data_IF_095932153092
#
_entry.id   IF_095932153092
#
_cell.length_a   1.000
_cell.length_b   1.000
_cell.length_c   1.000
_cell.angle_alpha   90.00
_cell.angle_beta   90.00
_cell.angle_gamma   90.00
#
_symmetry.space_group_name_H-M   'P 1'
#
loop_
_entity.id
_entity.type
_entity.pdbx_description
1 polymer ?
#
# COMPACT_ATOMS: atom_id res chain seq x y z
N UNK A 1 -14.03 0.59 34.30
CA UNK A 1 -15.18 0.64 33.80
C UNK A 1 -14.33 -0.40 32.59
N UNK A 2 -13.88 0.61 31.29
CA UNK A 2 -13.01 -0.08 30.49
C UNK A 2 -12.05 -1.30 30.64
N UNK A 3 -11.03 -1.14 32.55
CA UNK A 3 -10.41 -2.32 32.36
C UNK A 3 -11.13 -3.59 32.91
N UNK A 4 -12.59 -3.28 33.33
CA UNK A 4 -13.38 -4.50 33.72
C UNK A 4 -14.05 -5.00 32.65
N UNK A 5 -14.18 -4.30 31.66
CA UNK A 5 -14.85 -4.80 30.05
C UNK A 5 -13.77 -5.61 29.28
N UNK A 6 -12.38 -5.24 29.55
CA UNK A 6 -11.23 -5.76 28.92
C UNK A 6 -11.25 -7.40 29.66
N UNK A 7 -11.23 -7.41 30.71
CA UNK A 7 -11.46 -9.08 31.95
C UNK A 7 -12.36 -9.60 30.56
N UNK A 8 -13.12 -8.88 30.56
CA UNK A 8 -15.01 -10.19 30.19
C UNK A 8 -14.59 -10.31 28.73
N UNK A 9 -14.05 -9.27 27.81
CA UNK A 9 -14.20 -9.41 26.99
C UNK A 9 -13.44 -8.24 26.14
N UNK A 10 -12.12 -9.00 25.42
CA UNK A 10 -10.55 -7.66 24.73
C UNK A 10 -11.46 -6.79 23.55
N UNK A 11 -12.32 -7.56 23.09
CA UNK A 11 -12.71 -6.15 21.72
C UNK A 11 -13.78 -5.26 22.49
N UNK A 12 -14.60 -5.88 23.81
CA UNK A 12 -15.33 -4.51 24.36
C UNK A 12 -14.21 -3.54 25.05
N UNK A 13 -13.30 -4.39 25.86
CA UNK A 13 -12.32 -3.41 26.03
C UNK A 13 -11.55 -2.40 25.74
N UNK A 14 -10.89 -3.09 23.98
CA UNK A 14 -10.39 -2.41 23.11
C UNK A 14 -11.07 -1.30 22.59
N UNK A 15 -12.58 -1.30 21.88
CA UNK A 15 -13.60 -0.66 21.70
C UNK A 15 -13.51 0.48 22.11
N UNK A 16 -13.75 0.47 23.67
CA UNK A 16 -13.70 1.35 25.12
C UNK A 16 -12.74 1.92 25.16
N UNK A 17 -11.64 1.37 24.95
CA UNK A 17 -10.40 2.11 24.66
C UNK A 17 -9.71 3.43 24.04
N UNK A 18 -10.19 2.80 23.01
CA UNK A 18 -9.84 3.42 21.40
C UNK A 18 -10.78 4.83 21.49
N UNK A 19 -11.74 4.85 22.17
CA UNK A 19 -12.72 5.66 21.64
C UNK A 19 -12.89 6.82 22.85
N UNK A 20 -12.86 6.42 23.90
CA UNK A 20 -13.04 7.23 25.01
C UNK A 20 -11.63 7.85 25.79
N UNK A 21 -10.34 6.38 25.59
CA UNK A 21 -8.97 6.74 26.49
C UNK A 21 -7.98 7.43 25.79
N UNK A 22 -8.18 6.81 24.65
CA UNK A 22 -7.12 7.27 23.49
C UNK A 22 -6.93 8.79 23.33
N UNK A 23 -8.10 9.62 23.19
CA UNK A 23 -8.28 11.10 23.30
C UNK A 23 -7.67 11.92 24.66
N UNK A 24 -7.68 11.17 25.35
CA UNK A 24 -7.10 11.84 26.66
C UNK A 24 -5.54 12.23 26.65
N UNK A 25 -5.20 10.76 25.71
CA UNK A 25 -3.65 11.00 25.43
C UNK A 25 -2.82 11.79 24.91
N UNK A 26 -3.57 12.38 24.00
CA UNK A 26 -3.36 13.52 22.81
C UNK A 26 -3.61 14.70 23.33
N UNK A 27 -4.51 15.09 24.12
CA UNK A 27 -4.66 16.12 25.25
C UNK A 27 -3.55 17.28 25.27
N UNK A 28 -3.54 18.32 25.19
CA UNK A 28 -2.44 19.81 25.12
C UNK A 28 -2.07 19.66 26.74
N UNK A 29 -3.56 18.74 27.58
CA UNK A 29 -3.20 19.04 28.91
C UNK A 29 -3.39 17.88 29.87
N UNK A 30 -2.38 16.67 28.66
CA UNK A 30 -2.39 15.58 29.44
C UNK A 30 -1.16 15.52 30.27
N UNK A 31 -1.79 14.67 31.42
CA UNK A 31 -1.15 14.25 32.76
C UNK A 31 -0.65 13.58 32.46
N UNK A 32 1.00 13.43 32.60
CA UNK A 32 1.75 11.77 32.18
C UNK A 32 1.45 10.64 33.48
N UNK A 33 0.57 10.98 34.07
CA UNK A 33 0.07 9.41 34.88
C UNK A 33 -1.06 9.38 33.85
N UNK A 34 -1.96 9.87 33.76
CA UNK A 34 -3.33 9.81 32.67
C UNK A 34 -2.56 8.88 31.46
N UNK A 35 -1.60 9.57 30.69
CA UNK A 35 -1.09 8.89 29.60
C UNK A 35 -0.67 7.33 29.86
N UNK A 36 0.21 7.22 31.46
CA UNK A 36 0.82 6.14 31.57
C UNK A 36 -0.35 5.19 32.11
N UNK A 37 -1.08 5.19 32.97
CA UNK A 37 -2.51 4.53 32.77
C UNK A 37 -3.09 3.67 31.55
N UNK A 38 -3.50 4.55 31.07
CA UNK A 38 -3.77 4.30 29.79
C UNK A 38 -3.39 3.31 28.63
N UNK A 39 -1.71 3.78 28.51
CA UNK A 39 -1.01 2.77 27.90
C UNK A 39 -1.16 1.55 28.92
N UNK A 40 -0.59 0.90 30.32
CA UNK A 40 -1.00 -0.07 30.71
C UNK A 40 -1.71 -0.61 30.65
N UNK A 41 -3.10 0.06 30.63
CA UNK A 41 -4.32 -1.15 29.77
C UNK A 41 -4.36 -1.08 28.25
N UNK A 42 -3.82 -0.97 27.68
CA UNK A 42 -3.66 -1.10 26.04
C UNK A 42 -3.15 -2.73 26.10
N UNK A 43 -1.65 -2.34 26.75
CA UNK A 43 -0.56 -3.43 27.04
C UNK A 43 -1.33 -4.60 27.77
N UNK A 44 -1.94 -4.68 28.41
CA UNK A 44 -2.55 -5.48 29.26
C UNK A 44 -3.44 -6.38 28.37
N UNK A 45 -4.17 -5.43 27.78
CA UNK A 45 -4.87 -6.22 26.77
C UNK A 45 -4.36 -7.01 25.77
N UNK A 46 -3.23 -6.44 24.96
CA UNK A 46 -2.63 -6.60 23.79
C UNK A 46 -1.35 -8.17 24.48
N UNK A 47 -1.25 -8.09 25.69
CA UNK A 47 -0.63 -9.00 26.27
C UNK A 47 -1.26 -10.04 26.53
N UNK A 48 -2.79 -10.10 26.06
CA UNK A 48 -3.46 -11.62 26.97
C UNK A 48 -3.16 -12.74 25.92
N UNK A 49 -2.77 -13.34 26.15
CA UNK A 49 -2.58 -14.96 25.21
C UNK A 49 -4.14 -14.93 24.35
N UNK A 50 -3.79 -15.10 22.79
CA UNK A 50 -4.34 -15.08 21.99
C UNK A 50 -5.08 -13.66 21.22
N UNK A 51 -4.79 -12.69 22.09
CA UNK A 51 -5.37 -11.36 21.86
C UNK A 51 -5.10 -10.72 20.17
N UNK A 52 -3.93 -10.99 19.95
CA UNK A 52 -3.95 -10.96 18.49
C UNK A 52 -5.19 -11.32 17.44
N UNK A 53 -5.10 -12.65 17.49
CA UNK A 53 -6.03 -13.33 16.74
C UNK A 53 -7.61 -13.32 17.33
N UNK A 54 -8.00 -12.41 18.36
CA UNK A 54 -9.68 -12.65 18.74
C UNK A 54 -10.08 -10.75 18.58
N UNK A 55 -8.73 -10.04 18.37
CA UNK A 55 -8.57 -8.57 18.03
C UNK A 55 -8.93 -7.84 16.79
N UNK A 56 -7.69 -8.66 15.78
CA UNK A 56 -8.14 -8.58 14.74
C UNK A 56 -9.12 -8.91 13.80
N UNK A 57 -10.25 -9.90 14.16
CA UNK A 57 -10.86 -10.73 13.74
C UNK A 57 -12.37 -10.28 14.30
N UNK A 58 -12.07 -9.11 16.03
CA UNK A 58 -13.15 -8.66 16.63
C UNK A 58 -13.98 -7.84 16.22
N UNK A 59 -15.04 -7.63 16.62
CA UNK A 59 -16.03 -6.73 16.49
C UNK A 59 -17.48 -6.87 17.69
N UNK A 60 -17.18 -5.23 18.17
CA UNK A 60 -18.28 -5.64 19.27
C UNK A 60 -19.92 -5.11 18.81
N UNK A 61 -19.94 -4.45 17.46
CA UNK A 61 -21.06 -4.14 16.70
C UNK A 61 -21.20 -4.30 15.23
N UNK A 62 -22.62 -4.50 14.63
CA UNK A 62 -22.13 -4.80 13.22
C UNK A 62 -21.73 -3.13 12.60
N UNK A 63 -20.38 -3.61 11.92
CA UNK A 63 -20.19 -1.65 11.27
C UNK A 63 -19.52 -1.00 12.11
N UNK A 64 -19.22 -1.21 13.31
CA UNK A 64 -18.22 -1.04 14.12
C UNK A 64 -16.93 -1.22 14.44
N UNK A 65 -16.19 -0.94 13.92
CA UNK A 65 -14.65 -0.91 13.92
C UNK A 65 -13.68 -0.83 15.35
N UNK A 66 -13.35 -1.56 16.05
CA UNK A 66 -12.33 -1.59 17.34
C UNK A 66 -11.67 -0.24 17.77
N UNK A 67 -10.87 -0.03 16.37
CA UNK A 67 -10.61 0.90 16.44
C UNK A 67 -10.90 1.71 15.17
N UNK A 68 -11.87 2.95 15.31
CA UNK A 68 -11.98 3.60 14.19
C UNK A 68 -11.33 4.55 13.46
N UNK A 69 -11.27 5.09 12.15
CA UNK A 69 -10.15 6.23 11.64
C UNK A 69 -10.40 6.75 12.04
N UNK A 70 -10.40 7.87 12.99
CA UNK A 70 -9.82 9.17 13.99
C UNK A 70 -9.27 8.52 14.79
N UNK A 71 -9.43 7.52 15.97
CA UNK A 71 -8.58 6.32 16.45
C UNK A 71 -7.21 6.38 15.99
N UNK A 72 -6.94 5.47 14.60
CA UNK A 72 -5.97 5.07 13.96
C UNK A 72 -5.13 6.25 13.28
N UNK A 73 -5.77 7.48 13.17
CA UNK A 73 -5.05 8.92 12.86
C UNK A 73 -4.32 9.35 13.81
N UNK A 74 -5.26 9.20 15.09
CA UNK A 74 -4.32 10.06 16.40
C UNK A 74 -3.23 8.61 16.83
N UNK A 75 -3.63 7.61 16.39
CA UNK A 75 -2.20 6.23 16.92
C UNK A 75 -1.03 6.83 15.73
N UNK A 76 -1.30 7.06 14.36
CA UNK A 76 -0.16 7.43 13.81
C UNK A 76 0.69 8.71 14.42
N UNK A 77 0.04 9.72 15.01
CA UNK A 77 0.76 10.96 15.03
C UNK A 77 1.31 10.89 16.46
N UNK A 78 0.65 10.05 17.70
CA UNK A 78 1.66 9.90 18.86
C UNK A 78 2.76 8.86 18.70
N UNK A 79 2.72 7.94 17.92
CA UNK A 79 3.54 6.85 17.52
C UNK A 79 4.90 7.40 16.93
N UNK A 80 4.54 8.04 15.90
CA UNK A 80 5.62 9.25 14.41
C UNK A 80 5.43 10.44 15.20
N UNK A 81 6.09 11.00 16.45
CA UNK A 81 6.44 12.22 17.02
C UNK A 81 7.23 12.98 16.08
N UNK A 82 7.35 14.21 16.16
CA UNK A 82 8.94 14.72 15.85
C UNK A 82 9.61 14.33 16.76
N UNK A 83 10.90 14.53 16.23
CA UNK A 83 12.02 14.61 17.17
C UNK A 83 12.29 15.07 18.59
N UNK A 84 11.91 16.11 18.56
CA UNK A 84 11.79 17.03 19.47
C UNK A 84 10.71 16.96 20.38
N UNK A 85 9.79 15.73 19.96
CA UNK A 85 8.44 15.88 21.12
C UNK A 85 8.17 14.17 21.17
N UNK A 86 9.57 13.57 21.33
CA UNK A 86 9.78 12.39 21.78
C UNK A 86 9.62 11.98 23.24
N UNK A 87 9.16 11.54 23.84
CA UNK A 87 9.26 11.11 25.03
C UNK A 87 9.01 9.91 25.34
N UNK A 88 9.15 9.51 26.99
CA UNK A 88 9.11 7.82 27.50
C UNK A 88 8.24 7.34 26.39
N UNK A 89 7.20 7.99 26.85
CA UNK A 89 5.69 7.20 26.23
C UNK A 89 5.71 6.83 24.87
N UNK A 90 6.21 7.38 24.00
CA UNK A 90 6.46 6.91 22.19
C UNK A 90 7.01 6.10 21.85
N UNK A 91 8.00 5.43 23.09
CA UNK A 91 8.55 3.93 22.66
C UNK A 91 7.40 3.13 23.04
N UNK A 92 6.37 3.33 24.06
CA UNK A 92 5.43 2.12 23.90
C UNK A 92 4.53 2.06 22.96
N UNK A 93 4.02 2.92 22.48
CA UNK A 93 3.25 3.51 21.49
C UNK A 93 3.94 2.55 20.31
N UNK A 94 5.11 3.09 20.20
CA UNK A 94 6.01 2.19 19.01
C UNK A 94 5.55 0.65 18.91
N UNK A 95 5.80 0.12 20.33
CA UNK A 95 5.60 -1.71 20.77
C UNK A 95 4.34 -1.80 20.22
N UNK A 96 3.33 -1.00 20.74
CA UNK A 96 1.88 -1.25 20.75
C UNK A 96 1.62 -0.98 19.14
N UNK A 97 1.89 -0.13 18.44
CA UNK A 97 1.22 0.17 17.22
C UNK A 97 1.26 -0.77 16.23
N UNK A 98 2.05 -1.85 15.92
CA UNK A 98 1.72 -2.53 14.52
C UNK A 98 0.76 -3.53 14.83
N UNK A 99 0.26 -4.19 16.01
CA UNK A 99 -1.15 -4.90 16.56
C UNK A 99 -1.90 -3.75 16.34
N UNK A 100 -2.37 -2.66 16.92
CA UNK A 100 -3.07 -1.68 16.60
C UNK A 100 -3.50 -1.52 15.23
N UNK A 101 -2.52 -0.72 14.78
CA UNK A 101 -2.55 -0.44 13.45
C UNK A 101 -3.39 -2.04 12.27
N UNK A 102 -2.88 -3.27 12.80
CA UNK A 102 -3.67 -4.17 12.37
C UNK A 102 -4.97 -4.56 12.36
N UNK A 103 -5.55 -4.15 13.79
CA UNK A 103 -6.50 -4.64 14.03
C UNK A 103 -7.78 -3.05 13.69
N UNK A 104 -6.85 -1.94 13.15
CA UNK A 104 -7.73 -0.90 12.67
C UNK A 104 -7.95 -1.25 10.91
N UNK A 105 -6.86 -1.76 10.34
CA UNK A 105 -6.97 -2.45 8.76
C UNK A 105 -7.51 -3.74 8.93
N UNK A 106 -8.35 -3.89 9.76
CA UNK A 106 -8.75 -5.38 9.89
C UNK A 106 -10.20 -5.89 9.57
N UNK A 107 -10.46 -7.07 9.33
CA UNK A 107 -11.94 -6.85 8.75
C UNK A 107 -12.23 -7.81 7.23
N UNK A 108 -13.05 -8.47 6.93
CA UNK A 108 -13.42 -8.91 5.72
C UNK A 108 -12.98 -7.89 4.48
N UNK A 109 -11.84 -8.49 3.51
CA UNK A 109 -12.04 -7.53 1.91
C UNK A 109 -13.34 -7.49 1.56
N UNK A 110 -13.06 -6.15 0.43
CA UNK A 110 -14.54 -6.16 -0.19
C UNK A 110 -15.67 -6.07 0.24
N UNK A 111 -16.02 -6.14 1.50
CA UNK A 111 -17.31 -6.06 1.74
C UNK A 111 -17.43 -4.76 1.91
N UNK A 112 -19.07 -3.80 2.15
CA UNK A 112 -19.45 -3.06 2.06
C UNK A 112 -19.06 -1.67 3.15
N UNK A 113 -18.83 -2.42 4.24
CA UNK A 113 -18.07 -1.47 5.21
C UNK A 113 -16.79 -1.28 4.88
N UNK A 114 -16.02 -2.19 4.59
CA UNK A 114 -14.58 -1.99 4.27
C UNK A 114 -14.45 -1.32 2.90
N UNK A 115 -15.02 -0.90 2.58
CA UNK A 115 -15.13 -0.04 1.42
C UNK A 115 -15.35 1.49 1.82
N UNK A 116 -15.88 1.08 2.80
CA UNK A 116 -16.54 2.70 2.98
C UNK A 116 -15.68 2.77 4.25
N UNK A 117 -14.71 2.45 4.62
CA UNK A 117 -14.04 2.56 6.14
C UNK A 117 -12.95 2.93 5.61
N UNK A 118 -12.51 2.14 3.93
CA UNK A 118 -11.23 2.64 3.28
C UNK A 118 -10.82 3.88 2.67
N UNK A 119 -12.62 4.58 2.54
CA UNK A 119 -12.55 5.98 2.01
C UNK A 119 -12.32 7.00 2.55
N UNK A 120 -12.69 6.39 4.27
CA UNK A 120 -12.89 7.23 5.41
C UNK A 120 -11.26 7.64 5.15
N UNK A 121 -10.48 6.16 5.92
CA UNK A 121 -9.24 6.10 6.05
C UNK A 121 -8.43 7.02 4.97
N UNK A 122 -8.27 6.81 4.09
CA UNK A 122 -8.06 7.22 2.89
C UNK A 122 -7.76 8.82 3.13
N UNK A 123 -8.73 9.80 3.16
CA UNK A 123 -9.19 11.18 3.45
C UNK A 123 -7.83 11.54 4.47
N UNK A 124 -8.13 10.91 5.55
CA UNK A 124 -6.77 11.79 6.21
C UNK A 124 -5.55 10.96 6.04
N UNK A 125 -5.26 9.67 5.58
CA UNK A 125 -4.08 9.27 5.19
C UNK A 125 -3.27 10.26 3.98
N UNK A 126 -4.31 10.86 2.83
CA UNK A 126 -3.63 11.43 2.04
C UNK A 126 -3.28 13.04 2.57
N UNK A 127 -3.70 13.40 3.65
CA UNK A 127 -3.18 14.85 4.23
C UNK A 127 -1.88 14.17 5.36
N UNK A 128 -1.92 13.08 5.98
CA UNK A 128 -0.71 12.47 6.62
C UNK A 128 0.22 12.69 5.80
N UNK A 129 0.07 12.25 4.74
CA UNK A 129 1.39 11.39 3.72
C UNK A 129 2.22 12.97 3.29
N UNK A 130 0.96 13.77 3.05
CA UNK A 130 2.17 15.15 2.82
C UNK A 130 2.62 15.68 3.63
N UNK A 131 2.25 15.35 5.16
CA UNK A 131 3.66 16.03 6.56
C UNK A 131 4.76 16.25 6.35
N UNK A 132 5.32 17.42 6.67
CA UNK A 132 7.06 17.13 6.99
C UNK A 132 7.35 16.23 7.88
N UNK A 133 6.53 15.66 8.35
CA UNK A 133 7.18 14.73 9.40
C UNK A 133 7.44 13.05 8.79
N UNK A 134 8.64 12.85 8.41
CA UNK A 134 9.15 11.28 7.80
C UNK A 134 8.19 10.02 8.28
N UNK A 135 8.08 10.24 9.32
CA UNK A 135 7.33 8.58 10.34
C UNK A 135 5.82 8.75 9.82
N UNK A 136 5.56 10.00 9.90
CA UNK A 136 4.03 10.10 9.69
C UNK A 136 4.01 9.99 7.81
N UNK A 137 4.77 11.00 7.65
CA UNK A 137 4.24 10.62 6.08
C UNK A 137 4.14 9.29 5.21
N UNK A 138 5.59 8.49 5.57
CA UNK A 138 6.03 7.04 5.39
C UNK A 138 4.27 5.96 5.80
N UNK A 139 4.27 6.31 6.67
CA UNK A 139 2.97 5.74 7.84
C UNK A 139 1.68 5.86 6.87
N UNK A 140 1.39 6.95 6.60
CA UNK A 140 -0.06 7.54 5.89
C UNK A 140 0.31 7.21 4.44
N UNK A 141 1.38 6.98 3.68
CA UNK A 141 1.55 6.89 2.40
C UNK A 141 1.22 5.15 2.14
N UNK A 142 1.85 4.34 3.05
CA UNK A 142 1.57 2.94 3.27
C UNK A 142 0.12 2.38 3.76
N UNK A 143 -0.77 3.43 4.26
CA UNK A 143 -2.24 3.20 4.43
C UNK A 143 -3.07 3.54 3.24
N UNK A 144 -2.80 4.53 2.98
CA UNK A 144 -3.21 4.82 1.18
C UNK A 144 -3.00 4.03 0.28
N UNK A 145 -2.05 3.23 0.27
CA UNK A 145 -1.75 2.21 -0.31
C UNK A 145 -2.82 0.59 0.02
N UNK A 146 -2.83 0.67 1.30
CA UNK A 146 -3.47 -0.03 1.61
C UNK A 146 -4.98 0.00 1.30
N UNK A 147 -5.61 1.38 1.49
CA UNK A 147 -7.13 1.88 1.02
C UNK A 147 -7.23 1.46 -0.55
N UNK A 148 -6.34 1.62 -1.52
CA UNK A 148 -6.61 1.10 -2.85
C UNK A 148 -6.66 -0.33 -3.19
N UNK A 149 -5.87 -1.17 -2.27
CA UNK A 149 -6.50 -2.38 -2.41
C UNK A 149 -7.75 -2.70 -1.86
N UNK A 150 -8.49 -2.10 -0.80
CA UNK A 150 -9.93 -2.24 -0.38
C UNK A 150 -11.12 -1.86 -1.17
N UNK A 151 -10.33 -0.31 -2.15
CA UNK A 151 -11.90 0.38 -3.15
C UNK A 151 -11.28 0.96 -4.11
N UNK A 152 -11.51 0.36 -5.32
CA UNK A 152 -11.49 1.49 -6.58
C UNK A 152 -11.44 3.22 -6.26
N UNK A 153 -13.18 3.21 -5.18
CA UNK A 153 -13.17 4.74 -4.88
C UNK A 153 -12.27 5.54 -4.65
N UNK A 154 -11.72 4.76 -3.69
CA UNK A 154 -9.97 5.54 -3.40
C UNK A 154 -9.15 5.82 -4.21
N UNK A 155 -9.06 5.20 -5.40
CA UNK A 155 -8.41 5.70 -6.90
C UNK A 155 -9.11 7.12 -7.28
N UNK A 156 -10.56 7.31 -7.53
CA UNK A 156 -11.39 8.30 -7.32
C UNK A 156 -10.88 9.18 -6.48
N UNK A 157 -10.98 9.62 -4.91
CA UNK A 157 -10.57 10.17 -4.46
C UNK A 157 -9.34 10.67 -4.38
N UNK A 158 -8.25 10.10 -4.92
CA UNK A 158 -7.15 10.04 -4.84
C UNK A 158 -6.40 11.27 -6.50
N UNK A 159 -7.54 10.85 -7.10
CA UNK A 159 -7.49 11.68 -8.27
C UNK A 159 -8.31 13.33 -8.17
N UNK A 160 -8.50 13.08 -7.51
CA UNK A 160 -9.42 14.31 -7.52
C UNK A 160 -8.63 15.42 -6.44
N UNK A 161 -7.79 14.97 -5.06
CA UNK A 161 -7.26 15.84 -4.56
C UNK A 161 -5.79 15.66 -5.14
N UNK A 162 -5.12 14.98 -6.24
CA UNK A 162 -3.92 14.60 -6.52
C UNK A 162 -3.30 16.27 -7.20
N UNK A 163 -3.63 17.00 -7.28
CA UNK A 163 -3.06 18.42 -8.23
C UNK A 163 -2.99 19.11 -6.57
N UNK A 164 -3.81 19.39 -5.81
CA UNK A 164 -3.51 20.13 -4.67
C UNK A 164 -2.72 19.45 -3.36
N UNK A 165 -2.61 17.92 -3.55
CA UNK A 165 -1.64 17.40 -2.39
C UNK A 165 -0.52 16.74 -3.09
N UNK A 166 0.02 17.64 -4.13
CA UNK A 166 1.00 17.08 -5.04
C UNK A 166 1.84 16.41 -4.24
N UNK A 167 2.48 16.94 -2.45
CA UNK A 167 3.66 16.27 -2.00
C UNK A 167 2.92 14.97 -0.92
N UNK A 168 1.87 14.65 -1.12
CA UNK A 168 1.50 13.62 -0.84
C UNK A 168 1.32 12.30 -1.41
N UNK A 169 0.84 13.20 -3.29
CA UNK A 169 0.98 12.33 -4.06
C UNK A 169 2.09 11.52 -4.33
N UNK A 170 3.27 12.47 -3.91
CA UNK A 170 4.37 12.28 -4.27
C UNK A 170 5.42 11.13 -3.34
N UNK A 171 5.01 11.01 -2.61
CA UNK A 171 5.39 9.96 -1.11
C UNK A 171 4.61 8.93 -1.48
N UNK A 172 3.35 8.72 -1.94
CA UNK A 172 2.30 7.63 -1.88
C UNK A 172 2.91 7.08 -3.00
N UNK A 173 3.16 7.53 -4.58
CA UNK A 173 3.92 6.75 -5.48
C UNK A 173 5.53 6.52 -5.16
N UNK A 174 6.30 7.46 -4.44
CA UNK A 174 7.31 6.99 -3.79
C UNK A 174 6.92 5.56 -3.40
N UNK A 175 6.15 5.44 -2.03
CA UNK A 175 5.70 4.43 -0.94
C UNK A 175 6.03 2.65 -2.30
N UNK A 176 4.97 3.56 -3.47
CA UNK A 176 4.50 2.20 -3.91
C UNK A 176 5.45 1.81 -4.95
N UNK A 177 6.47 2.54 -5.11
CA UNK A 177 7.79 1.92 -6.35
C UNK A 177 8.78 1.50 -5.11
N UNK A 178 8.84 2.15 -3.88
CA UNK A 178 9.88 1.13 -3.40
C UNK A 178 9.36 -0.40 -2.47
N UNK A 179 8.13 -0.06 -2.37
CA UNK A 179 7.68 -1.53 -1.53
C UNK A 179 6.82 -2.77 -3.01
N UNK A 180 6.99 -2.25 -4.03
CA UNK A 180 5.84 -2.97 -5.34
C UNK A 180 6.11 -4.24 -5.16
N UNK A 181 7.21 -5.08 -4.50
CA UNK A 181 6.80 -6.28 -4.56
C UNK A 181 5.70 -7.00 -3.73
N UNK A 182 5.83 -6.15 -2.89
CA UNK A 182 5.02 -6.56 -1.67
C UNK A 182 3.17 -6.12 -2.01
N UNK A 183 3.31 -4.88 -2.82
CA UNK A 183 1.94 -4.04 -3.44
C UNK A 183 1.83 -4.84 -4.36
N UNK A 184 2.23 -4.89 -5.36
CA UNK A 184 1.76 -6.17 -6.59
C UNK A 184 0.66 -6.63 -6.46
N UNK A 185 1.10 -7.68 -5.68
CA UNK A 185 0.04 -9.20 -5.31
C UNK A 185 -0.99 -8.04 -4.38
N UNK A 186 -1.47 -7.19 -4.12
CA UNK A 186 -2.35 -6.46 -3.27
C UNK A 186 -3.11 -5.82 -4.36
N UNK A 187 -2.58 -4.74 -5.09
CA UNK A 187 -3.11 -3.75 -6.11
C UNK A 187 -3.48 -4.90 -7.66
N UNK A 188 -3.54 -5.87 -7.69
CA UNK A 188 -3.72 -6.56 -8.84
C UNK A 188 -5.39 -7.10 -8.30
N UNK A 189 -5.89 -6.91 -10.06
CA UNK A 189 -5.73 -6.47 -11.01
C UNK A 189 -5.46 -4.80 -11.31
N UNK A 190 -4.38 -4.68 -12.50
CA UNK A 190 -4.02 -3.41 -12.03
C UNK A 190 -4.47 -2.49 -13.17
N UNK A 191 -5.56 -2.58 -13.64
CA UNK A 191 -6.70 -1.90 -14.13
C UNK A 191 -6.93 -0.29 -13.58
N UNK A 192 -7.03 -0.14 -12.97
CA UNK A 192 -7.62 0.60 -11.79
C UNK A 192 -6.36 1.63 -11.69
N UNK A 193 -4.95 0.90 -11.07
CA UNK A 193 -3.59 2.08 -11.21
C UNK A 193 -2.97 2.13 -12.30
N UNK A 194 -3.18 1.11 -13.64
CA UNK A 194 -2.72 2.12 -14.70
C UNK A 194 -3.46 3.33 -15.49
N UNK A 195 -5.00 3.08 -15.47
CA UNK A 195 -5.43 4.04 -15.39
C UNK A 195 -5.56 5.46 -14.86
N UNK A 196 -5.17 5.68 -13.45
CA UNK A 196 -4.68 6.69 -12.32
C UNK A 196 -3.36 7.39 -13.23
N UNK A 197 -2.36 6.10 -13.10
CA UNK A 197 -1.33 6.70 -13.44
C UNK A 197 -1.31 7.56 -15.08
N UNK A 198 -1.93 6.88 -16.01
CA UNK A 198 -2.19 7.85 -17.22
C UNK A 198 -2.78 9.37 -16.93
N UNK A 199 -3.80 9.18 -15.77
CA UNK A 199 -4.73 10.54 -15.85
C UNK A 199 -3.84 10.95 -15.30
N UNK A 200 -2.94 10.71 -14.20
CA UNK A 200 -1.55 11.95 -13.56
C UNK A 200 -0.32 12.14 -14.57
N UNK A 201 -0.33 11.56 -15.41
CA UNK A 201 1.30 11.80 -16.17
C UNK A 201 0.55 12.75 -17.19
N UNK A 202 -0.85 12.68 -17.91
CA UNK A 202 -1.62 13.71 -18.23
C UNK A 202 -1.42 15.13 -17.44
N UNK A 203 -2.00 14.99 -16.25
CA UNK A 203 -2.23 16.08 -15.44
C UNK A 203 -0.87 16.79 -14.98
N UNK A 204 0.06 15.77 -15.05
CA UNK A 204 1.89 16.82 -14.73
C UNK A 204 2.11 16.95 -15.91
N UNK A 205 2.00 16.79 -17.17
CA UNK A 205 2.50 17.28 -18.47
C UNK A 205 1.77 18.61 -18.80
N UNK A 206 0.37 19.19 -17.99
CA UNK A 206 -0.15 19.98 -18.54
C UNK A 206 0.34 21.22 -17.25
N UNK A 207 0.68 20.59 -15.84
CA UNK A 207 1.44 21.43 -15.32
C UNK A 207 2.91 21.96 -15.30
N UNK A 208 3.47 20.95 -15.91
CA UNK A 208 4.89 21.19 -16.21
C UNK A 208 4.90 22.46 -17.39
N UNK A 209 3.51 23.04 -17.96
CA UNK A 209 3.64 24.00 -19.12
C UNK A 209 3.23 25.31 -18.46
N UNK A 210 2.56 24.83 -17.39
CA UNK A 210 1.56 26.15 -16.97
C UNK A 210 2.65 27.06 -15.66
N UNK A 211 3.06 25.73 -14.43
CA UNK A 211 3.43 26.16 -13.10
C UNK A 211 4.62 26.65 -13.76
N UNK A 212 4.60 28.02 -12.44
CA UNK A 212 5.96 28.81 -12.38
C UNK A 212 6.62 28.92 -11.25
N UNK A 213 5.93 27.89 -9.98
CA UNK A 213 6.78 27.74 -8.99
C UNK A 213 7.58 26.44 -9.16
N UNK A 214 8.74 27.15 -8.86
CA UNK A 214 10.05 26.15 -9.73
C UNK A 214 10.15 24.72 -8.31
N UNK A 215 9.55 25.44 -6.58
CA UNK A 215 9.63 23.87 -6.16
C UNK A 215 8.75 23.18 -6.31
N UNK A 216 6.84 23.28 -6.57
CA UNK A 216 6.19 22.99 -7.24
C UNK A 216 6.67 22.37 -8.57
N UNK A 217 7.15 22.61 -9.48
CA UNK A 217 7.67 22.04 -10.84
C UNK A 217 8.66 20.69 -10.62
N UNK A 218 9.66 20.54 -9.38
CA UNK A 218 10.38 19.53 -9.06
C UNK A 218 9.04 18.47 -8.56
N UNK A 219 8.14 18.87 -7.32
CA UNK A 219 7.19 17.77 -6.97
C UNK A 219 5.84 17.09 -8.23
N UNK A 220 6.27 17.89 -9.25
CA UNK A 220 5.56 17.06 -10.27
C UNK A 220 6.06 16.26 -11.12
N UNK A 221 7.98 16.98 -11.70
CA UNK A 221 8.59 16.14 -11.92
C UNK A 221 8.70 14.39 -11.40
N UNK A 222 9.06 14.34 -10.19
CA UNK A 222 9.11 13.58 -9.27
C UNK A 222 7.66 12.91 -8.92
N UNK A 223 6.94 13.08 -9.47
CA UNK A 223 5.38 12.97 -9.26
C UNK A 223 5.71 11.89 -10.84
N UNK A 224 5.84 12.25 -11.70
CA UNK A 224 5.78 12.07 -13.21
C UNK A 224 7.08 10.73 -13.22
N UNK A 225 7.90 10.97 -12.89
CA UNK A 225 9.45 10.11 -12.21
C UNK A 225 8.82 9.00 -11.94
N UNK A 226 7.51 8.67 -10.87
CA UNK A 226 7.37 7.72 -10.08
C UNK A 226 6.09 6.62 -10.81
N UNK A 227 5.41 7.72 -11.56
CA UNK A 227 4.09 7.31 -12.23
C UNK A 227 5.02 6.41 -13.50
N UNK A 228 5.84 7.26 -14.09
CA UNK A 228 6.56 6.10 -15.28
C UNK A 228 7.00 5.08 -14.96
N UNK A 229 7.99 4.78 -13.96
CA UNK A 229 8.52 3.75 -12.88
C UNK A 229 7.63 2.75 -12.68
N UNK A 230 6.25 2.73 -12.29
CA UNK A 230 5.54 2.01 -11.51
C UNK A 230 4.53 1.60 -12.93
N UNK A 231 4.19 2.67 -14.52
CA UNK A 231 3.47 2.11 -15.48
C UNK A 231 4.72 1.21 -15.85
N UNK A 232 5.89 1.26 -15.87
CA UNK A 232 6.52 0.19 -16.54
C UNK A 232 6.55 -1.04 -15.76
N UNK A 233 6.51 -1.45 -14.91
CA UNK A 233 6.11 -2.43 -13.74
C UNK A 233 5.32 -3.29 -13.90
N UNK A 234 3.69 -2.35 -14.07
CA UNK A 234 2.72 -2.58 -14.26
C UNK A 234 2.33 -3.55 -15.56
N UNK A 235 2.97 -2.94 -16.89
CA UNK A 235 2.97 -3.34 -18.21
C UNK A 235 3.76 -4.27 -18.19
N UNK A 236 4.67 -5.13 -17.70
CA UNK A 236 5.51 -6.22 -17.67
C UNK A 236 4.48 -7.57 -17.30
N UNK A 237 4.07 -7.34 -16.14
CA UNK A 237 3.55 -8.56 -15.83
C UNK A 237 2.15 -8.81 -16.60
N UNK A 238 1.77 -8.50 -17.81
CA UNK A 238 0.90 -9.18 -18.89
C UNK A 238 1.60 -9.63 -20.13
N UNK A 239 3.19 -9.61 -20.04
CA UNK A 239 3.55 -9.63 -21.32
C UNK A 239 5.13 -9.84 -21.11
N UNK A 240 5.43 -11.27 -20.85
CA UNK A 240 6.45 -11.88 -21.38
C UNK A 240 6.41 -13.41 -21.44
N UNK A 241 5.61 -13.69 -22.83
CA UNK A 241 6.05 -14.51 -23.78
C UNK A 241 6.79 -13.96 -24.80
N UNK A 242 7.55 -13.05 -24.56
CA UNK A 242 8.24 -12.06 -26.09
C UNK A 242 9.26 -13.04 -26.12
N UNK A 243 8.91 -13.74 -27.77
CA UNK A 243 9.20 -13.69 -28.99
C UNK A 243 10.70 -13.98 -28.89
N UNK A 244 11.21 -15.35 -28.52
CA UNK A 244 12.58 -16.13 -28.72
C UNK A 244 12.45 -17.26 -29.82
N UNK A 245 11.60 -16.45 -30.62
CA UNK A 245 11.78 -17.46 -31.96
C UNK A 245 11.68 -16.63 -33.44
N UNK A 246 12.75 -15.82 -34.05
CA UNK A 246 12.89 -15.08 -34.43
C UNK A 246 14.45 -14.89 -34.67
N UNK A 247 15.21 -16.16 -35.48
CA UNK A 247 16.71 -16.15 -36.08
C UNK A 247 16.74 -17.42 -36.34
N UNK A 248 16.72 -18.06 -36.73
CA UNK A 248 17.74 -19.08 -37.74
C UNK A 248 16.86 -19.25 -39.30
N UNK A 249 16.53 -18.33 -39.93
CA UNK A 249 16.47 -18.89 -41.75
C UNK A 249 17.47 -18.08 -42.60
N UNK A 250 18.30 -17.44 -42.75
CA UNK A 250 18.95 -16.94 -43.61
C UNK A 250 19.98 -17.83 -43.94
N UNK A 251 20.24 -18.86 -44.42
CA UNK A 251 21.28 -19.85 -44.75
C UNK A 251 20.76 -20.53 -46.60
N UNK A 252 19.60 -20.63 -46.92
CA UNK A 252 18.80 -21.26 -47.59
C UNK A 252 18.96 -20.48 -49.24
N UNK A 253 19.65 -19.19 -49.23
CA UNK A 253 19.71 -18.85 -50.69
C UNK A 253 21.07 -18.88 -51.08
N UNK A 254 22.70 -19.29 -49.98
CA UNK A 254 23.23 -19.56 -50.36
C UNK A 254 24.09 -20.49 -50.96
N UNK A 255 23.17 -21.72 -51.21
CA UNK A 255 23.56 -23.46 -51.10
C UNK A 255 23.07 -23.82 -52.57
N UNK A 256 22.28 -22.55 -53.80
CA UNK A 256 21.85 -23.17 -54.67
C UNK A 256 23.16 -23.00 -55.69
N UNK A 257 24.40 -22.26 -55.54
CA UNK A 257 25.13 -21.54 -56.76
C UNK A 257 26.25 -22.59 -56.65
N UNK A 258 26.22 -23.49 -55.52
CA UNK A 258 27.75 -23.94 -55.46
C UNK A 258 28.03 -25.68 -56.57
N UNK A 259 26.69 -26.38 -56.43
CA UNK A 259 26.95 -27.69 -56.63
C UNK A 259 26.02 -28.45 -57.71
N UNK A 260 25.90 -28.45 -58.61
CA UNK A 260 25.05 -29.48 -59.71
C UNK A 260 25.34 -30.96 -58.99
N UNK A 261 24.37 -31.60 -58.24
CA UNK A 261 24.04 -33.00 -58.62
C UNK A 261 24.54 -33.87 -57.26
N UNK A 262 23.47 -34.28 -56.52
CA UNK A 262 23.53 -35.52 -55.81
C UNK A 262 22.13 -35.63 -55.25
N UNK A 263 22.16 -37.02 -56.91
CA UNK A 263 20.95 -37.79 -56.03
C UNK A 263 21.21 -38.26 -54.88
N UNK A 264 20.10 -38.81 -54.94
CA UNK A 264 19.52 -39.60 -53.15
C UNK A 264 20.04 -39.01 -51.78
N UNK A 265 19.31 -38.03 -51.54
CA UNK A 265 18.84 -38.03 -49.79
C UNK A 265 17.95 -38.99 -49.49
N UNK A 266 18.25 -40.49 -48.64
CA UNK A 266 17.64 -41.38 -48.32
C UNK A 266 16.57 -40.62 -46.82
N UNK A 267 15.89 -40.39 -47.10
CA UNK A 267 14.50 -39.86 -46.05
C UNK A 267 14.27 -40.65 -44.86
N UNK A 268 14.37 -42.04 -44.88
CA UNK A 268 13.96 -42.89 -44.18
C UNK A 268 15.18 -42.96 -42.81
N UNK A 269 16.37 -42.38 -43.24
CA UNK A 269 17.32 -42.21 -41.60
C UNK A 269 17.05 -40.94 -41.02
N UNK A 270 16.52 -39.86 -41.00
CA UNK A 270 15.89 -38.61 -40.53
C UNK A 270 14.35 -39.18 -39.33
N UNK A 271 13.75 -40.14 -39.52
CA UNK A 271 12.62 -40.71 -38.77
C UNK A 271 13.16 -41.51 -37.80
N UNK A 272 14.26 -42.06 -37.90
CA UNK A 272 15.09 -42.70 -36.40
C UNK A 272 15.44 -42.06 -35.33
N UNK A 273 16.08 -40.96 -35.59
CA UNK A 273 16.79 -39.76 -34.65
C UNK A 273 15.30 -39.06 -33.71
N UNK A 274 14.25 -38.68 -34.10
CA UNK A 274 13.19 -38.27 -33.52
C UNK A 274 12.04 -39.41 -32.59
N UNK A 275 12.35 -40.78 -32.57
CA UNK A 275 11.44 -41.53 -32.22
C UNK A 275 12.11 -42.47 -30.68
N UNK A 276 13.45 -42.44 -30.20
CA UNK A 276 13.78 -42.83 -29.08
C UNK A 276 14.33 -41.85 -27.93
N UNK A 277 13.61 -41.50 -27.12
CA UNK A 277 12.90 -41.71 -25.86
C UNK A 277 12.32 -40.45 -25.02
N UNK A 278 11.43 -41.64 -24.80
CA UNK A 278 10.28 -40.96 -23.45
C UNK A 278 11.05 -40.58 -22.38
#
# INVERSE_FOLDING_TARGET
MVAQASVGDLSVGLYAWSRNLLPIVVSKSGNPQSRDLVLQLVEKILSTPKARAVLVNGAVRKGERLIPPPALETLIRVTFPPSSARVKATERFEAIYPILREVALGGSPGSKAMKQVSQQIFNFAIIAAGEDNPGVSKEAASIALWCFNQSTECYKLWEKVYQENIVASVAILKELSDDWKEQATKLSPYEPLREILKNFRQKNEKALTTETDAARQVLVKDADKYCKIISGRVSRGHGCKSFLTFTVLAVAVGAVVFYPNMESLDFKKLAVVFNSQF
#
